data_IF_629782428149
#
_entry.id   IF_629782428149
#
_cell.length_a   1.000
_cell.length_b   1.000
_cell.length_c   1.000
_cell.angle_alpha   90.00
_cell.angle_beta   90.00
_cell.angle_gamma   90.00
#
_symmetry.space_group_name_H-M   'P 1'
#
loop_
_entity.id
_entity.type
_entity.pdbx_description
1 polymer ?
#
# COMPACT_ATOMS: atom_id res chain seq x y z
N UNK A 1 15.28 -13.24 -0.43
CA UNK A 1 15.73 -11.60 -1.16
C UNK A 1 15.32 -10.82 0.03
N UNK A 2 16.00 -9.73 -0.25
CA UNK A 2 16.39 -8.58 0.58
C UNK A 2 16.79 -7.09 -0.02
N UNK A 3 15.93 -6.26 0.61
CA UNK A 3 16.55 -4.58 0.04
C UNK A 3 16.95 -3.88 1.19
N UNK A 4 17.81 -2.90 0.59
CA UNK A 4 18.27 -1.69 1.28
C UNK A 4 16.98 -1.06 1.81
N UNK A 5 17.26 -0.32 3.01
CA UNK A 5 16.24 0.47 3.85
C UNK A 5 15.83 1.79 3.05
N UNK A 6 17.53 2.55 1.97
CA UNK A 6 17.74 3.68 1.54
C UNK A 6 16.76 2.95 -0.18
N UNK A 7 17.36 2.17 -0.77
CA UNK A 7 16.72 1.73 -2.11
C UNK A 7 15.16 1.39 -2.23
N UNK A 8 14.68 1.09 -0.46
CA UNK A 8 12.94 0.94 -0.49
C UNK A 8 12.83 2.58 -0.54
N UNK A 9 13.03 3.14 0.23
CA UNK A 9 12.48 5.12 0.43
C UNK A 9 13.05 5.74 -0.78
N UNK A 10 13.83 5.08 -1.74
CA UNK A 10 13.95 5.41 -2.93
C UNK A 10 12.65 5.56 -3.92
N UNK A 11 12.31 3.82 -3.92
CA UNK A 11 11.27 3.21 -4.65
C UNK A 11 10.12 3.71 -4.61
N UNK A 12 10.01 4.22 -3.35
CA UNK A 12 8.26 4.16 -2.73
C UNK A 12 8.07 5.66 -3.15
N UNK A 13 9.04 6.32 -3.24
CA UNK A 13 8.89 8.00 -3.69
C UNK A 13 8.57 8.10 -4.77
N UNK A 14 9.58 7.38 -5.74
CA UNK A 14 9.87 7.84 -6.99
C UNK A 14 9.16 6.64 -8.11
N UNK A 15 8.68 5.55 -7.59
CA UNK A 15 8.56 4.71 -8.53
C UNK A 15 7.24 4.06 -8.35
N UNK A 16 6.29 3.96 -7.07
CA UNK A 16 5.47 2.91 -6.25
C UNK A 16 4.01 4.03 -6.88
N UNK A 17 3.35 2.92 -7.31
CA UNK A 17 1.62 3.20 -7.81
C UNK A 17 0.89 3.27 -6.45
N UNK A 18 0.08 4.27 -6.99
CA UNK A 18 -1.23 4.50 -5.42
C UNK A 18 -1.44 3.45 -4.67
N UNK A 19 -1.52 1.78 -5.20
CA UNK A 19 -1.99 0.76 -4.49
C UNK A 19 -1.24 -0.08 -3.79
N UNK A 20 0.05 0.88 -3.87
CA UNK A 20 1.72 0.21 -3.40
C UNK A 20 1.37 0.88 -1.98
N UNK A 21 1.24 2.18 -2.29
CA UNK A 21 0.76 3.09 -1.10
C UNK A 21 0.08 2.79 0.27
N UNK A 22 -1.18 2.43 -0.74
CA UNK A 22 -2.59 1.69 0.07
C UNK A 22 -2.02 0.15 0.93
N UNK A 23 -0.95 -0.07 0.28
CA UNK A 23 -0.86 -1.42 1.06
C UNK A 23 0.36 -1.17 2.33
N UNK A 24 1.42 -0.11 2.15
CA UNK A 24 2.15 0.24 3.34
C UNK A 24 1.40 0.73 3.99
N UNK A 25 -0.11 1.06 3.98
CA UNK A 25 -0.71 2.32 5.14
C UNK A 25 -0.76 0.89 6.44
N UNK A 26 -0.49 -0.57 5.80
CA UNK A 26 -0.78 -1.66 7.03
C UNK A 26 0.23 -2.16 7.36
N UNK A 27 1.44 -2.10 6.51
CA UNK A 27 2.47 -2.45 6.70
C UNK A 27 3.50 -1.92 8.02
N UNK A 28 3.69 -2.79 9.17
CA UNK A 28 4.80 -2.34 10.02
C UNK A 28 6.34 -3.60 10.20
N UNK A 29 6.71 -2.87 11.00
CA UNK A 29 8.11 -3.81 11.38
C UNK A 29 7.87 -4.67 12.31
N UNK A 30 7.98 -5.90 12.03
CA UNK A 30 7.71 -7.22 12.94
C UNK A 30 8.89 -7.74 13.38
N UNK A 31 9.79 -7.79 13.03
CA UNK A 31 11.55 -7.92 13.41
C UNK A 31 12.14 -7.11 13.16
N UNK A 32 13.31 -6.45 13.90
CA UNK A 32 14.51 -5.21 13.37
C UNK A 32 15.13 -4.74 14.40
N UNK A 33 16.55 -4.51 14.57
CA UNK A 33 17.12 -3.24 15.47
C UNK A 33 16.25 -2.00 15.58
N UNK A 34 16.38 -1.35 17.18
CA UNK A 34 15.61 0.04 16.51
C UNK A 34 15.99 1.15 15.79
N UNK A 35 17.57 1.01 15.23
CA UNK A 35 17.94 1.96 14.44
C UNK A 35 16.74 1.79 12.84
N UNK A 36 17.04 0.05 12.57
CA UNK A 36 16.12 -0.19 10.92
C UNK A 36 14.48 0.21 11.57
N UNK A 37 14.02 -0.03 12.82
CA UNK A 37 12.67 0.06 13.15
C UNK A 37 12.44 1.74 12.37
N UNK A 38 13.28 2.71 13.39
CA UNK A 38 12.94 3.88 13.09
C UNK A 38 13.64 4.35 11.68
N UNK A 39 14.11 4.46 11.10
CA UNK A 39 14.39 4.60 9.57
C UNK A 39 12.92 4.23 9.07
N UNK A 40 12.57 2.46 8.75
CA UNK A 40 11.22 2.26 8.10
C UNK A 40 10.46 2.92 8.65
N UNK A 41 10.29 3.69 9.46
CA UNK A 41 8.94 4.21 10.45
C UNK A 41 8.81 5.57 9.58
N UNK A 42 9.97 6.18 9.83
CA UNK A 42 10.56 7.68 9.28
C UNK A 42 9.94 7.37 7.54
N UNK A 43 10.33 6.90 6.61
CA UNK A 43 10.03 6.47 5.05
C UNK A 43 8.41 6.53 5.11
N UNK A 44 7.83 5.74 5.79
CA UNK A 44 6.37 5.12 6.04
C UNK A 44 6.18 6.42 5.93
N UNK A 45 6.21 7.29 7.18
CA UNK A 45 5.16 8.32 7.59
C UNK A 45 5.59 9.37 6.52
N UNK A 46 6.58 9.63 5.97
CA UNK A 46 7.26 10.40 5.02
C UNK A 46 6.05 10.29 3.51
N UNK A 47 5.65 9.19 3.75
CA UNK A 47 4.47 8.58 2.36
C UNK A 47 3.65 8.84 2.40
N UNK A 48 2.75 8.36 3.91
CA UNK A 48 1.60 8.90 3.48
C UNK A 48 1.59 10.17 4.05
N UNK A 49 2.57 11.04 4.50
CA UNK A 49 1.82 12.17 4.36
C UNK A 49 2.53 13.47 3.27
N UNK A 50 2.73 12.83 1.84
CA UNK A 50 2.63 13.40 0.89
C UNK A 50 1.40 13.62 0.25
N UNK A 51 1.31 15.47 -0.51
CA UNK A 51 0.43 15.64 -0.52
C UNK A 51 -0.63 14.75 -1.66
N UNK A 52 -1.41 14.77 -2.00
CA UNK A 52 -2.50 13.98 -2.94
C UNK A 52 -3.12 14.95 -3.36
N UNK A 53 -3.56 14.98 -4.74
CA UNK A 53 -4.99 15.22 -5.40
C UNK A 53 -6.11 14.43 -5.23
N UNK A 54 -6.86 15.01 -4.23
CA UNK A 54 -8.10 13.63 -3.84
C UNK A 54 -9.09 13.33 -4.51
N UNK A 55 -9.64 13.88 -5.57
CA UNK A 55 -9.93 13.40 -6.61
C UNK A 55 -9.25 12.14 -7.37
N UNK A 56 -8.08 12.40 -7.74
CA UNK A 56 -7.14 11.45 -8.28
C UNK A 56 -6.88 10.23 -7.59
N UNK A 57 -6.63 10.30 -6.40
CA UNK A 57 -6.58 9.49 -5.42
C UNK A 57 -7.92 8.60 -5.02
N UNK A 58 -8.95 9.25 -5.17
CA UNK A 58 -10.50 8.58 -4.87
C UNK A 58 -10.65 7.57 -6.26
N UNK A 59 -10.68 8.21 -7.45
CA UNK A 59 -10.23 7.49 -8.63
C UNK A 59 -9.73 6.41 -8.36
N UNK A 60 -8.36 6.69 -8.20
CA UNK A 60 -7.53 5.75 -8.38
C UNK A 60 -8.04 4.43 -7.31
N UNK A 61 -8.01 4.55 -6.28
CA UNK A 61 -8.49 3.78 -5.10
C UNK A 61 -9.86 2.58 -5.81
N UNK A 62 -11.04 3.32 -6.00
CA UNK A 62 -11.82 3.13 -6.63
C UNK A 62 -12.32 1.94 -7.78
N UNK A 63 -11.27 2.59 -8.70
CA UNK A 63 -10.93 1.68 -10.03
C UNK A 63 -9.36 0.16 -9.37
N UNK A 64 -9.18 0.30 -8.97
CA UNK A 64 -8.47 -0.47 -8.40
C UNK A 64 -9.13 -1.72 -7.47
N UNK A 65 -9.96 -1.17 -6.61
CA UNK A 65 -10.83 -1.83 -5.69
C UNK A 65 -12.09 -2.75 -6.45
N UNK A 66 -12.48 -2.22 -7.67
CA UNK A 66 -13.27 -2.76 -8.67
C UNK A 66 -12.81 -3.88 -9.13
N UNK A 67 -11.80 -3.75 -9.74
CA UNK A 67 -10.48 -4.68 -10.57
C UNK A 67 -10.41 -5.78 -9.60
N UNK A 68 -9.62 -5.38 -8.62
CA UNK A 68 -9.99 -6.86 -7.46
C UNK A 68 -11.31 -7.32 -6.96
N UNK A 69 -11.94 -6.58 -7.13
CA UNK A 69 -13.65 -7.33 -6.74
C UNK A 69 -13.70 -8.46 -8.16
N UNK A 70 -13.78 -7.78 -9.19
CA UNK A 70 -13.67 -8.91 -10.78
C UNK A 70 -13.30 -9.91 -10.41
N UNK A 71 -11.60 -9.88 -10.11
CA UNK A 71 -10.98 -11.12 -10.35
C UNK A 71 -11.08 -11.82 -8.46
N UNK A 72 -11.05 -11.47 -8.13
CA UNK A 72 -11.18 -12.23 -6.09
C UNK A 72 -12.31 -12.36 -6.02
N UNK A 73 -13.56 -12.19 -6.30
CA UNK A 73 -14.75 -12.14 -5.73
C UNK A 73 -15.33 -13.37 -5.82
N UNK A 74 -15.94 -13.99 -5.37
CA UNK A 74 -17.06 -15.29 -5.28
C UNK A 74 -18.07 -15.07 -6.16
N UNK A 75 -17.68 -15.91 -7.13
CA UNK A 75 -18.47 -15.85 -9.00
C UNK A 75 -19.83 -16.36 -8.67
N UNK A 76 -20.42 -16.92 -7.40
CA UNK A 76 -21.63 -17.62 -7.48
C UNK A 76 -22.28 -16.58 -6.94
N UNK A 77 -23.15 -15.48 -7.74
CA UNK A 77 -24.37 -14.72 -7.38
C UNK A 77 -25.18 -15.12 -5.84
N UNK A 78 -25.20 -16.43 -5.52
CA UNK A 78 -26.52 -16.91 -4.73
C UNK A 78 -25.35 -16.61 -3.13
N UNK A 79 -24.04 -16.20 -3.12
CA UNK A 79 -23.56 -16.51 -2.06
C UNK A 79 -22.51 -14.81 -1.95
N UNK A 80 -22.91 -14.55 -0.39
CA UNK A 80 -22.08 -13.06 -0.42
C UNK A 80 -20.39 -13.85 0.24
N UNK A 81 -19.63 -13.12 -0.27
CA UNK A 81 -18.24 -12.97 0.30
C UNK A 81 -17.51 -12.32 1.14
N UNK A 82 -17.42 -12.51 2.38
CA UNK A 82 -17.16 -12.02 3.85
C UNK A 82 -16.06 -10.87 3.58
N UNK A 83 -14.95 -11.02 2.68
CA UNK A 83 -14.13 -10.46 2.01
C UNK A 83 -14.02 -9.77 1.04
N UNK A 84 -14.56 -10.26 0.04
CA UNK A 84 -13.98 -9.66 -1.56
C UNK A 84 -14.92 -7.98 -1.66
#
# INVERSE_FOLDING_TARGET
MVTCAETFADYQKNEDRTWEHQALVRARVVYGDPQLTAHFDAVRREIMTLPREGKTLQTEVREMREKMRAHLGNKHRNRFDIKA
#
